data_IF_910516970350
#
_entry.id   IF_910516970350
#
_cell.length_a   1.000
_cell.length_b   1.000
_cell.length_c   1.000
_cell.angle_alpha   90.00
_cell.angle_beta   90.00
_cell.angle_gamma   90.00
#
_symmetry.space_group_name_H-M   'P 1'
#
loop_
_entity.id
_entity.type
_entity.pdbx_description
1 polymer ?
#
# COMPACT_ATOMS: atom_id res chain seq x y z
N UNK A 1 -50.16 -73.20 -10.00
CA UNK A 1 -50.98 -71.62 -8.93
C UNK A 1 -49.57 -71.45 -8.11
N UNK A 2 -48.38 -72.25 -7.95
CA UNK A 2 -47.05 -71.71 -6.86
C UNK A 2 -46.15 -71.43 -7.77
N UNK A 3 -45.70 -71.48 -8.57
CA UNK A 3 -44.69 -71.11 -9.53
C UNK A 3 -44.55 -69.77 -9.86
N UNK A 4 -45.70 -68.92 -9.74
CA UNK A 4 -45.56 -67.63 -10.21
C UNK A 4 -45.51 -66.72 -8.96
N UNK A 5 -45.68 -67.35 -7.90
CA UNK A 5 -45.83 -66.67 -6.42
C UNK A 5 -43.52 -66.52 -6.44
N UNK A 6 -43.32 -66.78 -6.39
CA UNK A 6 -41.62 -67.52 -6.40
C UNK A 6 -41.18 -66.29 -7.40
N UNK A 7 -41.28 -66.16 -8.49
CA UNK A 7 -40.73 -64.98 -9.36
C UNK A 7 -41.37 -63.58 -9.20
N UNK A 8 -42.21 -63.28 -7.94
CA UNK A 8 -42.24 -62.10 -7.51
C UNK A 8 -41.49 -61.63 -6.38
N UNK A 9 -41.02 -62.63 -5.60
CA UNK A 9 -40.08 -62.57 -4.47
C UNK A 9 -38.92 -61.87 -5.04
N UNK A 10 -38.19 -62.15 -6.12
CA UNK A 10 -36.79 -61.52 -6.35
C UNK A 10 -36.38 -61.14 -7.74
N UNK A 11 -38.05 -60.30 -7.75
CA UNK A 11 -37.58 -58.89 -8.73
C UNK A 11 -37.08 -58.07 -7.32
N UNK A 12 -36.15 -57.91 -7.18
CA UNK A 12 -35.14 -56.63 -6.92
C UNK A 12 -35.46 -55.24 -7.77
N UNK A 13 -35.61 -54.50 -7.35
CA UNK A 13 -36.18 -53.10 -8.67
C UNK A 13 -34.69 -53.26 -8.90
N UNK A 14 -33.51 -53.14 -10.54
CA UNK A 14 -32.92 -52.85 -10.91
C UNK A 14 -31.84 -52.04 -9.81
N UNK A 15 -30.48 -52.24 -9.76
CA UNK A 15 -30.03 -52.14 -8.16
C UNK A 15 -29.51 -50.27 -8.77
N UNK A 16 -29.74 -49.37 -7.73
CA UNK A 16 -28.99 -48.14 -7.81
C UNK A 16 -27.56 -48.79 -8.08
N UNK A 17 -27.39 -48.19 -9.07
CA UNK A 17 -26.21 -48.39 -9.95
C UNK A 17 -25.02 -47.91 -9.02
N UNK A 18 -24.04 -48.43 -7.80
CA UNK A 18 -23.49 -47.81 -6.69
C UNK A 18 -22.65 -46.54 -7.68
N UNK A 19 -22.90 -45.76 -6.67
CA UNK A 19 -22.29 -44.18 -7.33
C UNK A 19 -20.83 -44.61 -7.57
N UNK A 20 -19.96 -44.47 -8.69
CA UNK A 20 -18.81 -44.63 -8.53
C UNK A 20 -18.20 -43.41 -7.80
N UNK A 21 -17.56 -43.85 -6.96
CA UNK A 21 -16.55 -42.46 -5.80
C UNK A 21 -15.08 -42.52 -6.30
N UNK A 22 -14.38 -41.67 -6.60
CA UNK A 22 -13.14 -41.47 -6.96
C UNK A 22 -12.40 -41.33 -5.62
N UNK A 23 -11.27 -42.11 -5.37
CA UNK A 23 -10.98 -42.10 -4.39
C UNK A 23 -9.49 -41.54 -4.38
N UNK A 24 -8.93 -41.19 -3.43
CA UNK A 24 -7.59 -40.55 -2.97
C UNK A 24 -7.17 -41.29 -2.05
N UNK A 25 -5.77 -42.08 -2.62
CA UNK A 25 -4.55 -42.68 -1.44
C UNK A 25 -3.87 -41.64 -1.05
N UNK A 26 -3.69 -41.61 0.17
CA UNK A 26 -2.14 -40.57 1.03
C UNK A 26 -1.84 -41.99 2.13
N UNK A 27 -0.77 -41.07 2.66
CA UNK A 27 0.07 -41.46 3.39
C UNK A 27 -0.05 -41.12 5.18
N UNK A 28 -0.65 -41.00 6.17
CA UNK A 28 -0.50 -40.46 7.16
C UNK A 28 1.19 -40.29 7.79
N UNK A 29 1.20 -38.92 8.02
CA UNK A 29 2.71 -38.50 8.07
C UNK A 29 3.00 -38.50 9.68
N UNK A 30 2.28 -39.23 10.66
CA UNK A 30 2.54 -39.91 11.90
C UNK A 30 2.59 -41.33 12.05
N UNK A 31 2.21 -42.14 11.66
CA UNK A 31 1.84 -43.33 11.56
C UNK A 31 2.36 -44.23 10.04
N UNK A 32 2.40 -43.28 9.24
CA UNK A 32 3.16 -44.14 7.98
C UNK A 32 1.84 -45.10 7.62
N UNK A 33 0.79 -45.21 8.04
CA UNK A 33 -0.21 -46.09 7.29
C UNK A 33 -0.68 -45.34 6.13
N UNK A 34 -1.04 -46.19 4.80
CA UNK A 34 -1.25 -45.99 3.52
C UNK A 34 -3.22 -45.89 3.46
N UNK A 35 -3.88 -45.11 3.31
CA UNK A 35 -5.56 -45.36 3.39
C UNK A 35 -6.07 -44.30 2.19
N UNK A 36 -7.01 -44.98 1.88
CA UNK A 36 -8.13 -44.33 0.45
C UNK A 36 -9.41 -43.75 1.32
N UNK A 37 -9.42 -42.60 0.70
CA UNK A 37 -10.69 -41.61 1.07
C UNK A 37 -11.08 -40.51 0.24
N UNK A 38 -12.86 -40.16 0.08
CA UNK A 38 -13.32 -39.83 -1.16
C UNK A 38 -12.64 -38.78 -2.09
N UNK A 39 -12.46 -38.35 -3.06
CA UNK A 39 -11.69 -37.29 -3.64
C UNK A 39 -12.48 -35.91 -3.53
N UNK A 40 -13.19 -35.65 -2.85
CA UNK A 40 -14.07 -34.70 -2.35
C UNK A 40 -13.86 -34.26 -1.45
N UNK A 41 -13.52 -35.14 -0.58
CA UNK A 41 -12.93 -34.66 0.71
C UNK A 41 -11.93 -34.34 0.81
N UNK A 42 -11.00 -34.93 0.14
CA UNK A 42 -9.59 -34.10 -0.33
C UNK A 42 -9.75 -32.54 -1.15
N UNK A 43 -10.63 -32.81 -1.84
CA UNK A 43 -10.64 -31.31 -2.87
C UNK A 43 -11.24 -30.10 -1.66
N UNK A 44 -12.47 -30.65 -0.61
CA UNK A 44 -12.51 -29.89 0.24
C UNK A 44 -11.19 -29.40 1.21
N UNK A 45 -10.46 -30.74 1.72
CA UNK A 45 -9.51 -30.38 2.46
C UNK A 45 -8.37 -29.57 2.29
N UNK A 46 -8.11 -29.51 1.07
CA UNK A 46 -6.87 -28.29 0.39
C UNK A 46 -7.55 -27.01 0.13
N UNK A 47 -8.64 -26.68 0.35
CA UNK A 47 -9.10 -25.42 -0.09
C UNK A 47 -9.54 -24.79 1.38
N UNK A 48 -10.15 -25.66 2.26
CA UNK A 48 -10.57 -24.99 3.30
C UNK A 48 -9.34 -24.73 4.66
N UNK A 49 -8.41 -26.51 4.07
CA UNK A 49 -6.96 -26.72 5.21
C UNK A 49 -7.45 -26.91 6.74
N UNK A 50 -8.75 -27.41 6.62
CA UNK A 50 -9.37 -27.99 8.36
C UNK A 50 -8.61 -29.00 8.35
N UNK A 51 -9.02 -30.06 9.49
CA UNK A 51 -8.42 -31.35 9.73
C UNK A 51 -9.10 -32.10 8.90
N UNK A 52 -8.70 -33.36 9.04
CA UNK A 52 -9.08 -35.20 8.61
C UNK A 52 -8.36 -35.71 9.27
N UNK A 53 -8.57 -37.35 9.71
CA UNK A 53 -8.22 -38.53 10.13
C UNK A 53 -7.88 -39.37 9.53
N UNK A 54 -6.69 -39.84 9.62
CA UNK A 54 -6.37 -41.55 9.68
C UNK A 54 -7.03 -42.13 10.17
N UNK A 55 -7.46 -43.61 9.77
CA UNK A 55 -7.64 -44.63 10.53
C UNK A 55 -7.35 -45.24 11.75
N UNK A 56 -6.49 -44.52 12.15
CA UNK A 56 -5.68 -44.91 13.55
C UNK A 56 -6.26 -43.17 14.33
N UNK A 57 -6.20 -42.48 14.19
CA UNK A 57 -6.89 -41.49 14.54
C UNK A 57 -6.00 -40.05 14.70
N UNK A 58 -4.83 -40.21 13.98
CA UNK A 58 -3.93 -38.99 13.90
C UNK A 58 -4.93 -37.84 13.09
N UNK A 59 -4.36 -37.05 13.81
CA UNK A 59 -4.93 -35.43 12.89
C UNK A 59 -3.87 -35.20 11.39
N UNK A 60 -4.60 -35.19 10.55
CA UNK A 60 -3.83 -34.68 8.99
C UNK A 60 -4.64 -33.62 8.48
N UNK A 61 -4.05 -32.51 8.24
CA UNK A 61 -4.20 -31.20 7.35
C UNK A 61 -3.05 -30.88 6.47
N UNK A 62 -4.15 -30.51 4.87
CA UNK A 62 -3.37 -30.16 3.96
C UNK A 62 -3.25 -28.21 4.22
N UNK A 63 -3.02 -28.10 4.89
CA UNK A 63 -1.96 -26.68 5.45
C UNK A 63 -0.80 -26.21 4.26
N UNK A 64 -0.86 -24.82 4.04
CA UNK A 64 0.28 -24.26 3.48
C UNK A 64 1.45 -24.73 4.83
N UNK A 65 2.47 -25.01 4.51
CA UNK A 65 3.60 -25.23 5.43
C UNK A 65 3.94 -23.98 6.29
N UNK A 66 4.45 -23.58 6.94
CA UNK A 66 5.20 -22.45 7.87
C UNK A 66 6.23 -21.83 6.85
N UNK A 67 6.84 -22.46 5.74
CA UNK A 67 7.78 -22.40 4.82
C UNK A 67 6.67 -21.34 3.85
N UNK A 68 5.60 -21.27 3.28
CA UNK A 68 4.86 -20.95 2.40
C UNK A 68 4.34 -20.10 3.27
N UNK A 69 3.75 -20.07 4.35
CA UNK A 69 3.01 -18.85 5.04
C UNK A 69 4.17 -17.38 5.09
N UNK A 70 5.48 -18.04 5.34
CA UNK A 70 6.09 -17.03 5.67
C UNK A 70 7.08 -16.28 4.47
N UNK A 71 7.20 -16.94 3.16
CA UNK A 71 7.21 -16.80 2.17
C UNK A 71 6.51 -15.63 1.86
N UNK A 72 5.02 -15.72 1.65
CA UNK A 72 3.49 -14.74 1.38
C UNK A 72 4.15 -12.96 2.30
N UNK A 73 4.52 -13.74 3.79
CA UNK A 73 4.63 -12.50 4.79
C UNK A 73 5.73 -11.78 4.04
N UNK A 74 6.84 -12.66 3.90
CA UNK A 74 7.93 -11.85 3.32
C UNK A 74 8.08 -11.17 2.28
N UNK A 75 6.90 -11.64 1.01
CA UNK A 75 6.60 -10.84 -0.45
C UNK A 75 6.09 -9.78 0.03
N UNK A 76 5.16 -9.72 1.53
CA UNK A 76 4.43 -9.05 1.13
C UNK A 76 5.11 -7.46 2.37
N UNK A 77 5.74 -7.88 2.62
CA UNK A 77 6.72 -6.99 3.65
C UNK A 77 7.69 -6.22 2.15
N UNK A 78 8.52 -6.97 1.54
CA UNK A 78 9.15 -6.42 0.72
C UNK A 78 8.42 -5.45 -0.31
N UNK A 79 7.10 -5.92 -0.57
CA UNK A 79 6.20 -4.73 -1.12
C UNK A 79 5.38 -3.77 -0.29
N UNK A 80 5.71 -3.53 0.92
CA UNK A 80 5.28 -3.09 1.73
C UNK A 80 6.73 -1.86 1.47
N UNK A 81 7.96 -2.38 2.09
CA UNK A 81 9.07 -1.56 2.17
C UNK A 81 8.99 -0.56 0.77
N UNK A 82 9.18 -1.23 -0.44
CA UNK A 82 9.49 -0.58 -1.72
C UNK A 82 8.33 0.11 -2.14
N UNK A 83 7.06 0.22 -1.85
CA UNK A 83 6.07 1.42 -1.75
C UNK A 83 6.47 2.52 -0.34
N UNK A 84 6.58 2.29 0.60
CA UNK A 84 7.79 3.33 1.61
C UNK A 84 9.01 4.11 0.91
N UNK A 85 9.44 3.25 0.46
CA UNK A 85 10.92 3.79 -0.16
C UNK A 85 10.88 4.57 -1.22
N UNK A 86 9.78 4.15 -2.16
CA UNK A 86 9.83 4.87 -3.69
C UNK A 86 8.88 6.43 -3.40
N UNK A 87 7.98 6.68 -2.00
CA UNK A 87 7.38 7.70 -1.64
C UNK A 87 8.30 8.36 -0.66
N UNK A 88 9.29 8.02 -0.29
CA UNK A 88 10.37 8.36 0.64
C UNK A 88 11.23 9.38 -0.09
N UNK A 89 11.18 8.89 -1.73
CA UNK A 89 12.67 9.21 -2.40
C UNK A 89 11.87 10.36 -3.01
N UNK A 90 10.41 10.01 -3.22
CA UNK A 90 9.85 11.60 -4.08
C UNK A 90 9.52 12.72 -3.34
N UNK A 91 9.43 12.30 -2.40
CA UNK A 91 9.26 13.35 -0.69
C UNK A 91 10.43 14.42 -0.76
N UNK A 92 11.40 13.42 -0.51
CA UNK A 92 12.84 14.08 -0.44
C UNK A 92 13.41 15.15 -2.14
N UNK A 93 13.02 14.21 -2.93
CA UNK A 93 13.16 15.22 -4.75
C UNK A 93 12.27 16.45 -4.80
N UNK A 94 10.86 16.08 -3.99
CA UNK A 94 10.04 17.08 -4.11
C UNK A 94 10.38 18.41 -3.13
N UNK A 95 10.95 17.81 -2.19
CA UNK A 95 11.68 18.84 -1.31
C UNK A 95 12.98 19.57 -1.58
N UNK A 96 13.75 19.14 -2.41
CA UNK A 96 14.87 19.36 -2.74
C UNK A 96 14.63 20.52 -3.95
N UNK A 97 13.54 19.83 -4.92
CA UNK A 97 13.26 20.81 -6.41
C UNK A 97 12.62 22.30 -5.20
N UNK A 98 11.54 22.10 -4.21
CA UNK A 98 11.08 23.45 -3.41
C UNK A 98 12.02 24.10 -3.01
N UNK A 99 13.09 23.51 -2.10
CA UNK A 99 14.42 24.31 -1.82
C UNK A 99 14.97 25.22 -2.54
N UNK A 100 15.51 24.70 -3.98
CA UNK A 100 16.63 25.01 -4.96
C UNK A 100 15.12 26.37 -5.64
N UNK A 101 13.80 26.25 -6.16
CA UNK A 101 13.22 27.33 -6.62
C UNK A 101 12.87 28.18 -5.13
N UNK A 102 12.92 28.36 -4.06
CA UNK A 102 13.01 29.31 -2.91
C UNK A 102 14.12 30.15 -3.12
N UNK A 103 15.20 29.06 -3.06
CA UNK A 103 16.38 30.14 -3.44
C UNK A 103 16.68 30.59 -4.57
N UNK A 104 16.38 30.32 -5.36
CA UNK A 104 16.22 30.87 -7.08
C UNK A 104 15.53 32.42 -6.29
N UNK A 105 14.45 32.18 -6.21
CA UNK A 105 13.61 33.24 -6.26
C UNK A 105 13.66 34.41 -5.25
N UNK A 106 14.42 34.05 -3.42
CA UNK A 106 15.31 34.44 -2.74
C UNK A 106 16.72 35.54 -3.51
N UNK A 107 17.01 34.37 -4.54
CA UNK A 107 18.54 35.46 -5.29
C UNK A 107 17.78 36.55 -6.09
N UNK A 108 16.61 36.51 -6.84
CA UNK A 108 15.89 37.82 -7.18
C UNK A 108 15.63 39.00 -6.33
N UNK A 109 14.28 38.00 -5.67
CA UNK A 109 14.16 39.45 -4.66
C UNK A 109 15.17 39.78 -4.42
N UNK A 110 16.18 39.57 -3.69
CA UNK A 110 17.14 40.07 -3.27
C UNK A 110 18.26 41.19 -3.75
N UNK A 111 18.41 40.37 -5.29
CA UNK A 111 18.65 41.76 -6.58
C UNK A 111 17.67 42.70 -6.54
N UNK A 112 16.30 42.36 -6.91
CA UNK A 112 15.08 43.75 -6.84
C UNK A 112 15.75 44.70 -6.08
N UNK A 113 15.77 43.71 -4.54
CA UNK A 113 15.94 44.89 -3.32
C UNK A 113 16.81 46.04 -3.62
N UNK A 114 18.28 45.15 -3.57
CA UNK A 114 19.36 46.13 -3.53
C UNK A 114 19.39 47.09 -4.72
N UNK A 115 18.68 46.82 -6.08
CA UNK A 115 18.61 47.83 -7.16
C UNK A 115 18.25 49.18 -6.51
N UNK A 116 16.62 48.82 -6.00
CA UNK A 116 15.75 49.98 -5.73
C UNK A 116 16.43 50.67 -4.50
N UNK A 117 17.12 49.95 -3.54
CA UNK A 117 17.98 50.46 -2.10
C UNK A 117 19.11 52.00 -3.05
N UNK A 118 19.63 51.41 -3.99
CA UNK A 118 20.46 52.21 -4.85
C UNK A 118 19.83 53.19 -6.21
N UNK A 119 18.62 53.17 -5.94
CA UNK A 119 17.51 54.22 -6.59
C UNK A 119 17.78 53.57 -8.71
N UNK A 120 18.52 52.34 -8.65
CA UNK A 120 18.17 52.10 -10.02
C UNK A 120 16.92 51.19 -10.17
N UNK A 121 16.48 51.47 -11.45
CA UNK A 121 15.12 50.79 -11.96
C UNK A 121 15.29 49.07 -12.57
N UNK A 122 15.06 48.14 -12.05
CA UNK A 122 14.91 46.68 -12.24
C UNK A 122 14.67 46.11 -13.94
N UNK A 123 14.01 47.06 -14.77
CA UNK A 123 13.42 46.97 -15.84
C UNK A 123 14.52 47.19 -16.84
N UNK A 124 14.84 48.49 -16.71
CA UNK A 124 15.93 49.74 -17.57
C UNK A 124 17.25 50.22 -17.81
N UNK A 125 17.76 49.36 -16.32
CA UNK A 125 19.09 49.91 -15.97
C UNK A 125 19.64 51.62 -15.45
N UNK A 126 18.17 52.23 -15.62
CA UNK A 126 18.27 53.80 -15.87
C UNK A 126 18.13 54.13 -13.77
N UNK A 127 18.84 55.19 -13.69
CA UNK A 127 19.62 55.72 -12.42
C UNK A 127 18.60 56.38 -11.89
N UNK A 128 18.04 56.93 -11.17
CA UNK A 128 16.82 57.74 -10.49
C UNK A 128 17.55 58.41 -9.18
N UNK A 129 18.02 59.54 -9.26
CA UNK A 129 18.90 60.66 -8.46
C UNK A 129 17.66 60.48 -6.87
N UNK A 130 16.19 61.34 -7.42
CA UNK A 130 15.78 61.81 -6.60
C UNK A 130 15.06 60.67 -5.52
N UNK A 131 14.93 58.85 -6.36
CA UNK A 131 14.35 57.83 -5.87
C UNK A 131 15.92 57.37 -4.88
N UNK A 132 17.35 57.47 -5.06
CA UNK A 132 18.26 57.20 -4.38
C UNK A 132 18.04 58.38 -3.29
N UNK A 133 18.44 59.55 -3.73
CA UNK A 133 18.11 60.00 -1.99
C UNK A 133 16.89 60.34 -1.35
N UNK A 134 15.42 60.14 -1.51
CA UNK A 134 14.44 59.27 -0.81
C UNK A 134 15.05 58.29 0.07
N UNK A 135 15.83 57.13 -0.53
CA UNK A 135 15.81 55.92 0.10
C UNK A 135 16.88 56.48 0.99
N UNK A 136 17.58 57.37 0.92
CA UNK A 136 18.99 57.79 1.94
C UNK A 136 18.35 58.35 3.09
N UNK A 137 17.40 58.99 3.17
CA UNK A 137 16.85 60.02 4.02
C UNK A 137 15.60 59.72 4.74
N UNK A 138 14.75 58.66 3.77
CA UNK A 138 13.74 58.61 4.74
C UNK A 138 13.86 57.36 5.25
N UNK A 139 14.50 56.02 4.47
CA UNK A 139 14.62 54.88 4.50
C UNK A 139 16.33 54.61 4.74
N UNK A 140 16.84 54.92 5.96
CA UNK A 140 18.35 54.85 6.35
C UNK A 140 18.31 53.21 7.11
N UNK A 141 17.48 52.58 7.55
CA UNK A 141 17.53 51.16 7.49
C UNK A 141 16.95 50.42 6.66
N UNK A 142 16.52 50.76 5.54
CA UNK A 142 16.30 50.02 4.68
C UNK A 142 17.75 49.21 4.67
N UNK A 143 18.88 48.24 5.05
CA UNK A 143 19.55 47.44 4.68
C UNK A 143 18.65 46.92 3.89
N UNK A 144 19.61 46.28 2.80
CA UNK A 144 19.77 45.46 1.68
C UNK A 144 19.87 44.43 2.73
N UNK A 145 19.01 43.54 3.49
CA UNK A 145 19.55 42.59 4.50
C UNK A 145 19.97 41.42 3.07
N UNK A 146 20.96 41.72 2.58
CA UNK A 146 22.10 40.12 2.53
C UNK A 146 22.74 39.28 3.78
N UNK A 147 21.72 38.67 4.10
CA UNK A 147 22.16 37.97 5.05
C UNK A 147 22.34 36.80 4.21
N UNK A 148 23.59 36.07 3.82
CA UNK A 148 24.03 34.79 2.95
C UNK A 148 23.34 33.88 3.53
N UNK A 149 22.28 32.99 3.57
CA UNK A 149 22.33 32.15 4.25
C UNK A 149 21.53 31.77 5.81
N UNK A 150 20.94 32.75 6.44
CA UNK A 150 19.93 32.31 7.45
C UNK A 150 18.78 31.23 6.89
N UNK A 151 18.96 30.34 6.66
CA UNK A 151 17.67 29.47 7.35
C UNK A 151 16.34 29.75 7.86
N UNK A 152 15.77 30.74 7.03
CA UNK A 152 14.27 30.55 8.01
C UNK A 152 13.80 28.96 8.70
N UNK A 153 13.42 29.20 9.60
CA UNK A 153 13.46 27.80 10.17
C UNK A 153 12.15 27.16 9.04
N UNK A 154 12.48 26.29 8.59
CA UNK A 154 11.55 25.50 8.18
C UNK A 154 10.15 25.23 8.98
N UNK A 155 9.43 26.84 8.98
CA UNK A 155 8.49 26.26 9.78
C UNK A 155 7.82 24.85 9.51
N UNK A 156 7.51 24.22 10.60
CA UNK A 156 6.73 22.59 10.18
C UNK A 156 5.55 23.05 9.33
N UNK A 157 5.82 22.70 8.04
CA UNK A 157 4.27 22.41 7.07
C UNK A 157 3.06 21.99 8.46
N UNK A 158 2.55 22.86 8.80
CA UNK A 158 1.42 22.31 9.98
C UNK A 158 0.26 21.24 8.91
N UNK A 159 1.00 20.42 9.08
CA UNK A 159 0.39 18.81 8.50
C UNK A 159 -1.23 18.95 8.64
N UNK A 160 -1.85 20.17 8.67
CA UNK A 160 -3.61 19.43 9.47
C UNK A 160 -3.72 19.44 7.74
N UNK A 161 -3.80 17.97 7.51
CA UNK A 161 -5.09 17.83 6.55
C UNK A 161 -5.65 17.10 6.75
N UNK A 162 -6.79 18.31 6.69
CA UNK A 162 -7.65 17.96 7.12
C UNK A 162 -8.68 17.26 5.63
N UNK A 163 -9.40 15.67 6.02
CA UNK A 163 -9.43 14.77 5.08
C UNK A 163 -10.97 15.31 4.44
N UNK A 164 -11.14 15.21 3.41
CA UNK A 164 -13.01 15.47 3.05
C UNK A 164 -13.85 14.77 4.16
N UNK A 165 -13.99 16.06 4.46
CA UNK A 165 -15.63 15.92 4.96
C UNK A 165 -16.48 15.37 4.34
N UNK A 166 -17.06 14.59 4.66
CA UNK A 166 -18.26 13.99 4.17
C UNK A 166 -19.65 14.94 4.32
N UNK A 167 -20.17 15.14 3.29
CA UNK A 167 -21.59 16.05 3.42
C UNK A 167 -22.58 15.44 3.91
N UNK A 168 -23.22 15.01 4.76
CA UNK A 168 -24.09 14.19 5.58
C UNK A 168 -25.38 15.20 4.81
N UNK A 169 -26.19 14.35 4.23
CA UNK A 169 -27.26 15.19 3.12
C UNK A 169 -28.39 14.99 4.54
N UNK A 170 -28.87 16.13 5.10
CA UNK A 170 -30.21 16.26 5.56
C UNK A 170 -31.15 16.68 4.58
N UNK A 171 -32.22 15.07 5.10
CA UNK A 171 -33.54 15.04 4.19
C UNK A 171 -34.43 15.89 4.86
N UNK A 172 -35.33 16.68 4.00
CA UNK A 172 -36.58 17.40 4.21
C UNK A 172 -37.78 15.79 4.67
#
# INVERSE_FOLDING_TARGET
MLEELFSRLFSTPAGKTGAAVEMVIDTCCSCGITFAYPLVLYKQRVKDGDHFFCPNGHSLHYGQGENEKLKKEIAALKRQTERLNSSLKFEQEWNERQKRSRAALRGVVTRLKNRAAQGVCPCCDQYFADLHAHMQQEHPEYEAQVEPGQDLPDDPVSTTVAGPGRRAKSHA
#
